data_IF_938569541380
#
_entry.id   IF_938569541380
#
_cell.length_a   1.000
_cell.length_b   1.000
_cell.length_c   1.000
_cell.angle_alpha   90.00
_cell.angle_beta   90.00
_cell.angle_gamma   90.00
#
_symmetry.space_group_name_H-M   'P 1'
#
loop_
_entity.id
_entity.type
_entity.pdbx_description
1 polymer ?
#
# COMPACT_ATOMS: atom_id res chain seq x y z
N UNK A 1 -8.68 5.34 27.58
CA UNK A 1 -8.98 5.90 26.74
C UNK A 1 -9.96 5.93 25.74
N UNK A 2 -10.46 7.62 25.83
CA UNK A 2 -11.60 7.84 24.59
C UNK A 2 -11.49 7.30 23.37
N UNK A 3 -12.91 6.09 23.08
CA UNK A 3 -12.67 5.44 22.08
C UNK A 3 -12.86 6.53 21.00
N UNK A 4 -12.01 6.66 19.98
CA UNK A 4 -11.98 7.51 18.88
C UNK A 4 -13.02 6.72 18.16
N UNK A 5 -13.60 7.43 17.06
CA UNK A 5 -14.88 6.73 16.42
C UNK A 5 -13.56 6.27 15.19
N UNK A 6 -13.45 4.80 15.37
CA UNK A 6 -12.47 4.06 14.35
C UNK A 6 -13.82 3.45 13.01
N UNK A 7 -14.88 4.05 12.68
CA UNK A 7 -15.70 3.69 11.88
C UNK A 7 -15.11 4.23 10.41
N UNK A 8 -14.97 3.71 9.62
CA UNK A 8 -15.29 4.71 8.15
C UNK A 8 -15.67 5.53 7.91
N UNK A 9 -15.36 6.99 7.73
CA UNK A 9 -15.76 8.20 6.82
C UNK A 9 -16.56 8.27 5.31
N UNK A 10 -17.87 7.95 5.03
CA UNK A 10 -18.59 7.47 4.01
C UNK A 10 -19.70 8.46 3.89
N UNK A 11 -18.81 9.51 3.82
CA UNK A 11 -20.08 10.96 3.62
C UNK A 11 -19.02 12.22 3.37
N UNK A 12 -18.57 12.65 1.92
CA UNK A 12 -17.97 13.71 1.84
C UNK A 12 -17.89 14.85 2.36
N UNK A 13 -19.21 15.48 2.84
CA UNK A 13 -19.08 16.38 3.60
C UNK A 13 -18.63 16.29 4.42
N UNK A 14 -18.76 15.29 5.80
CA UNK A 14 -18.32 14.73 6.64
C UNK A 14 -16.71 14.60 6.51
N UNK A 15 -16.05 14.39 5.26
CA UNK A 15 -14.69 14.33 4.93
C UNK A 15 -13.92 15.81 4.81
N UNK A 16 -14.39 16.82 4.68
CA UNK A 16 -14.28 18.52 4.17
C UNK A 16 -14.68 19.35 5.57
N UNK A 17 -15.62 18.81 6.17
CA UNK A 17 -15.84 19.29 7.46
C UNK A 17 -14.85 18.92 8.97
N UNK A 18 -13.82 17.79 8.34
CA UNK A 18 -12.59 17.31 9.35
C UNK A 18 -12.14 18.98 9.47
N UNK A 19 -11.50 18.86 11.39
CA UNK A 19 -11.06 19.81 11.17
C UNK A 19 -9.32 19.64 10.96
N UNK A 20 -9.18 18.41 10.64
CA UNK A 20 -7.73 18.04 10.55
C UNK A 20 -7.90 16.66 9.82
N UNK A 21 -7.07 16.47 9.14
CA UNK A 21 -7.41 15.28 8.20
C UNK A 21 -5.42 14.73 9.17
N UNK A 22 -5.35 13.28 10.00
CA UNK A 22 -3.98 12.98 10.55
C UNK A 22 -3.11 12.28 9.55
N UNK A 23 -2.37 12.14 9.32
CA UNK A 23 -1.07 11.02 8.48
C UNK A 23 -0.12 11.14 8.85
N UNK A 24 0.55 10.24 9.48
CA UNK A 24 1.95 9.70 9.49
C UNK A 24 2.50 9.48 8.48
N UNK A 25 3.47 10.24 7.22
CA UNK A 25 3.44 9.70 6.01
C UNK A 25 4.51 8.38 6.37
N UNK A 26 4.20 7.28 5.19
CA UNK A 26 4.52 5.93 5.13
C UNK A 26 3.81 4.96 6.23
N UNK A 27 2.70 5.61 7.53
CA UNK A 27 2.24 4.79 8.46
C UNK A 27 1.23 5.17 8.95
N UNK A 28 0.04 5.03 7.74
CA UNK A 28 -1.39 4.25 7.88
C UNK A 28 -1.89 3.79 8.93
N UNK A 29 -2.66 4.23 9.35
CA UNK A 29 -3.63 3.28 10.44
C UNK A 29 -3.90 1.82 9.86
N UNK A 30 -3.72 0.77 10.42
CA UNK A 30 -3.86 -0.42 9.99
C UNK A 30 -5.08 -0.66 9.98
N UNK A 31 -6.01 -1.31 9.28
CA UNK A 31 -7.68 -1.49 9.09
C UNK A 31 -7.25 -2.91 8.09
N UNK A 32 -7.93 -4.72 8.64
CA UNK A 32 -7.80 -5.62 8.04
C UNK A 32 -9.40 -6.31 7.94
N UNK A 33 -9.61 -6.68 6.90
CA UNK A 33 -10.63 -7.53 6.49
C UNK A 33 -10.08 -8.55 6.90
N UNK A 34 -10.99 -9.20 8.43
CA UNK A 34 -10.82 -10.62 9.05
C UNK A 34 -11.20 -11.33 8.13
N UNK A 35 -10.84 -12.57 6.60
CA UNK A 35 -11.75 -13.15 6.14
C UNK A 35 -12.73 -14.51 7.01
N UNK A 36 -11.60 -14.63 7.97
CA UNK A 36 -11.88 -15.72 8.79
C UNK A 36 -13.45 -15.43 9.59
N UNK A 37 -13.57 -14.20 9.99
CA UNK A 37 -15.04 -14.05 10.45
C UNK A 37 -15.84 -13.07 9.73
N UNK A 38 -15.71 -12.49 8.48
CA UNK A 38 -16.12 -11.77 7.85
C UNK A 38 -16.31 -10.00 8.87
N UNK A 39 -15.18 -9.67 9.27
CA UNK A 39 -15.06 -8.72 9.94
C UNK A 39 -14.43 -7.54 9.49
N UNK A 40 -14.56 -6.45 9.54
CA UNK A 40 -13.51 -5.34 9.52
C UNK A 40 -12.80 -5.26 11.29
N UNK A 41 -11.87 -4.85 10.93
CA UNK A 41 -11.09 -4.42 12.70
C UNK A 41 -9.87 -3.50 12.54
N UNK A 42 -9.83 -2.79 13.71
CA UNK A 42 -8.48 -2.19 13.18
C UNK A 42 -7.21 -2.82 14.15
N UNK A 43 -6.08 -2.84 13.53
CA UNK A 43 -4.44 -3.28 13.95
C UNK A 43 -4.70 -5.07 13.82
N UNK A 44 -6.06 -5.78 13.63
CA UNK A 44 -6.09 -7.16 13.87
C UNK A 44 -6.70 -7.59 15.52
N UNK A 45 -7.03 -6.32 16.56
CA UNK A 45 -7.21 -6.57 17.49
C UNK A 45 -8.77 -5.68 17.80
N UNK A 46 -9.27 -5.06 17.41
CA UNK A 46 -10.64 -3.76 17.65
C UNK A 46 -11.28 -4.59 16.81
N UNK A 47 -12.79 -5.26 16.88
CA UNK A 47 -13.33 -5.49 16.12
C UNK A 47 -14.43 -4.14 15.78
N UNK A 48 -14.66 -3.63 14.04
CA UNK A 48 -15.03 -2.42 13.80
C UNK A 48 -16.73 -3.01 13.58
N UNK A 49 -17.09 -4.14 12.88
CA UNK A 49 -18.26 -4.29 12.22
C UNK A 49 -18.72 -5.73 13.14
N UNK A 50 -19.68 -6.06 13.54
CA UNK A 50 -20.44 -7.34 13.95
C UNK A 50 -19.96 -8.40 12.16
N UNK A 51 -19.67 -9.26 12.41
CA UNK A 51 -19.78 -10.71 11.16
C UNK A 51 -20.60 -10.51 10.41
N UNK A 52 -19.96 -10.58 9.44
CA UNK A 52 -20.96 -10.63 8.02
C UNK A 52 -21.59 -9.54 7.70
N UNK A 53 -20.94 -8.36 9.04
CA UNK A 53 -21.97 -7.15 8.08
C UNK A 53 -20.93 -6.02 6.96
N UNK A 54 -21.96 -5.86 6.30
CA UNK A 54 -21.19 -4.92 5.19
C UNK A 54 -20.49 -3.46 5.38
N UNK A 55 -19.79 -3.10 5.12
CA UNK A 55 -19.17 -1.70 5.38
C UNK A 55 -18.82 -1.00 3.77
N UNK A 56 -18.78 0.15 4.16
CA UNK A 56 -18.63 1.47 2.95
C UNK A 56 -17.43 1.90 3.62
N UNK A 57 -16.19 2.37 2.54
CA UNK A 57 -15.06 3.57 2.58
C UNK A 57 -15.46 4.33 1.16
N UNK A 58 -15.16 5.38 1.04
CA UNK A 58 -14.63 6.46 0.22
C UNK A 58 -13.08 6.52 0.19
N UNK A 59 -12.26 5.27 -0.94
CA UNK A 59 -11.08 5.13 -1.02
C UNK A 59 -10.57 6.76 -1.69
N UNK A 60 -9.39 7.36 -0.81
CA UNK A 60 -8.88 8.59 -1.26
C UNK A 60 -7.75 7.89 -2.18
N UNK A 61 -7.29 6.95 -1.74
CA UNK A 61 -5.96 6.69 -2.79
C UNK A 61 -5.68 4.88 -2.92
N UNK A 62 -5.64 4.39 -3.71
CA UNK A 62 -5.15 2.56 -3.84
C UNK A 62 -3.95 2.36 -4.83
N UNK A 63 -4.05 0.80 -4.79
CA UNK A 63 -2.86 -0.13 -5.79
C UNK A 63 -3.27 -1.43 -5.38
N UNK A 64 -3.13 -1.55 -7.15
CA UNK A 64 -3.07 -3.33 -7.02
C UNK A 64 -1.71 -3.64 -7.45
N UNK A 65 -1.74 -4.68 -6.93
CA UNK A 65 0.04 -5.04 -6.87
C UNK A 65 0.12 -6.32 -6.83
N UNK A 66 1.64 -7.29 -7.07
CA UNK A 66 1.82 -8.56 -6.76
C UNK A 66 2.92 -8.65 -5.80
N UNK A 67 2.67 -9.38 -4.71
CA UNK A 67 4.01 -9.74 -3.88
C UNK A 67 4.00 -10.28 -2.66
N UNK A 68 5.10 -11.12 -2.21
CA UNK A 68 4.56 -11.88 -0.79
C UNK A 68 4.80 -10.64 0.39
N UNK A 69 3.67 -10.74 0.42
CA UNK A 69 3.13 -9.71 2.22
C UNK A 69 2.76 -10.61 3.02
N UNK A 70 2.96 -10.41 4.49
CA UNK A 70 2.36 -11.16 5.60
C UNK A 70 2.17 -12.77 5.83
N UNK A 71 3.58 -13.35 4.84
CA UNK A 71 3.90 -14.57 5.06
C UNK A 71 3.06 -15.43 3.99
N UNK A 72 2.79 -15.26 3.02
CA UNK A 72 1.88 -15.86 1.78
C UNK A 72 2.94 -15.76 0.51
N UNK A 73 2.76 -16.50 0.35
CA UNK A 73 3.26 -16.39 -0.94
C UNK A 73 2.64 -15.53 -1.92
N UNK A 74 3.61 -15.28 -3.28
CA UNK A 74 3.52 -14.53 -3.92
C UNK A 74 1.95 -14.70 -4.46
N UNK A 75 1.15 -13.34 -4.44
CA UNK A 75 -0.04 -13.26 -4.32
C UNK A 75 -0.58 -12.26 -5.04
N UNK A 76 -1.65 -11.39 -6.01
CA UNK A 76 -2.29 -10.14 -6.08
C UNK A 76 -3.08 -9.71 -5.07
N UNK A 77 -2.51 -8.42 -4.36
CA UNK A 77 -3.21 -7.66 -3.64
C UNK A 77 -3.84 -6.65 -4.03
N UNK A 78 -4.75 -5.81 -3.29
CA UNK A 78 -5.45 -4.67 -3.67
C UNK A 78 -5.07 -3.90 -2.22
N UNK A 79 -4.59 -2.64 -2.27
CA UNK A 79 -4.74 -2.01 -0.94
C UNK A 79 -5.36 -0.79 -0.84
N UNK A 80 -6.57 -0.53 -0.03
CA UNK A 80 -7.15 0.99 -0.32
C UNK A 80 -6.57 1.95 1.06
N UNK A 81 -6.49 3.10 0.98
CA UNK A 81 -6.20 3.94 1.69
C UNK A 81 -7.73 4.89 1.35
N UNK A 82 -8.12 5.37 2.99
CA UNK A 82 -9.47 5.98 3.25
C UNK A 82 -9.08 6.62 4.39
N UNK A 83 -10.00 7.44 4.40
CA UNK A 83 -10.18 8.29 6.38
C UNK A 83 -11.27 7.92 6.80
N UNK A 84 -11.39 7.19 8.80
CA UNK A 84 -12.24 7.14 9.71
C UNK A 84 -12.73 8.64 9.93
N UNK A 85 -13.51 8.08 11.00
CA UNK A 85 -14.22 9.02 11.74
C UNK A 85 -13.49 9.60 12.60
N UNK A 86 -12.65 9.32 12.94
CA UNK A 86 -11.29 10.12 13.61
C UNK A 86 -10.35 11.09 13.32
N UNK A 87 -10.59 10.88 12.00
CA UNK A 87 -9.94 11.65 10.87
C UNK A 87 -8.16 11.17 10.74
N UNK A 88 -8.27 9.84 10.87
CA UNK A 88 -7.47 9.50 10.49
C UNK A 88 -6.82 8.97 9.19
N UNK A 89 -5.75 9.14 8.32
CA UNK A 89 -5.14 8.31 7.04
C UNK A 89 -5.23 6.45 7.83
N UNK A 90 -5.78 5.77 6.85
CA UNK A 90 -6.19 4.43 6.92
C UNK A 90 -5.56 3.65 5.84
N UNK A 91 -5.40 2.16 6.24
CA UNK A 91 -4.82 1.19 4.77
C UNK A 91 -5.51 0.21 5.51
N UNK A 92 -6.48 -0.09 3.98
CA UNK A 92 -6.69 -1.64 4.01
C UNK A 92 -6.75 -2.67 2.61
N UNK A 93 -6.26 -3.70 3.34
CA UNK A 93 -5.53 -5.07 2.47
C UNK A 93 -6.41 -5.87 2.37
N UNK A 94 -6.96 -6.03 0.77
CA UNK A 94 -7.34 -7.14 0.63
C UNK A 94 -6.02 -8.67 -0.65
N UNK A 95 -6.67 -9.36 -0.48
CA UNK A 95 -5.87 -10.74 -1.50
C UNK A 95 -6.64 -11.57 -1.57
N UNK A 96 -6.33 -12.34 -2.84
CA UNK A 96 -7.33 -13.83 -3.55
C UNK A 96 -8.28 -13.85 -4.32
N UNK A 97 -9.08 -14.21 -3.55
CA UNK A 97 -10.66 -14.34 -4.50
C UNK A 97 -11.52 -13.00 -4.41
N UNK A 98 -11.17 -12.05 -3.04
CA UNK A 98 -11.59 -10.86 -2.80
C UNK A 98 -11.15 -9.91 -4.39
N UNK A 99 -9.78 -10.23 -4.45
CA UNK A 99 -9.24 -9.16 -5.54
C UNK A 99 -9.95 -9.38 -7.14
N UNK A 100 -10.18 -10.85 -7.06
CA UNK A 100 -10.76 -11.08 -8.24
C UNK A 100 -12.52 -10.57 -8.00
N UNK A 101 -13.05 -10.50 -6.86
CA UNK A 101 -14.18 -9.89 -7.47
C UNK A 101 -14.15 -8.51 -7.50
N UNK A 102 -12.80 -7.69 -6.88
CA UNK A 102 -12.57 -6.49 -6.77
C UNK A 102 -12.61 -5.99 -8.51
N UNK A 103 -11.87 -6.50 -8.96
CA UNK A 103 -11.57 -7.15 -10.82
C UNK A 103 -13.07 -6.69 -11.77
N UNK A 104 -14.01 -7.25 -11.17
CA UNK A 104 -15.21 -7.26 -11.73
C UNK A 104 -15.75 -6.15 -11.94
N UNK A 105 -15.73 -5.33 -10.70
CA UNK A 105 -16.50 -3.98 -10.44
C UNK A 105 -15.50 -2.96 -11.30
N UNK A 106 -14.18 -3.12 -11.76
CA UNK A 106 -13.19 -2.25 -11.95
C UNK A 106 -13.87 -2.56 -13.69
N UNK A 107 -13.91 -3.66 -14.13
CA UNK A 107 -14.52 -3.53 -15.57
C UNK A 107 -15.94 -2.51 -15.61
N UNK A 108 -16.75 -2.82 -14.61
CA UNK A 108 -18.09 -1.51 -14.52
C UNK A 108 -17.87 -0.16 -14.74
N UNK A 109 -16.85 -0.18 -13.29
CA UNK A 109 -16.19 1.23 -13.28
C UNK A 109 -15.96 2.28 -14.01
N UNK A 110 -15.12 1.25 -15.42
CA UNK A 110 -14.65 1.91 -16.65
C UNK A 110 -15.97 2.14 -17.47
N UNK A 111 -16.68 1.69 -17.55
CA UNK A 111 -18.06 1.69 -18.17
C UNK A 111 -18.98 3.37 -17.96
N UNK A 112 -18.53 3.37 -16.70
CA UNK A 112 -19.14 4.92 -15.64
C UNK A 112 -18.13 5.88 -15.99
N UNK A 113 -17.14 5.80 -16.56
CA UNK A 113 -15.90 6.79 -16.62
C UNK A 113 -15.52 7.30 -14.97
N UNK A 114 -15.18 6.21 -14.55
CA UNK A 114 -15.32 6.48 -12.96
C UNK A 114 -14.05 5.48 -12.17
N UNK A 115 -13.20 5.87 -11.26
CA UNK A 115 -12.01 5.26 -10.96
C UNK A 115 -12.28 4.72 -9.31
N UNK A 116 -11.39 4.09 -8.61
CA UNK A 116 -12.02 3.79 -6.98
C UNK A 116 -12.14 4.78 -5.91
N UNK A 117 -11.18 5.87 -6.77
CA UNK A 117 -11.29 7.14 -6.44
C UNK A 117 -12.58 8.05 -6.31
N UNK A 118 -13.58 7.63 -7.13
CA UNK A 118 -14.58 8.68 -7.59
C UNK A 118 -16.04 7.68 -6.61
N UNK A 119 -15.87 7.03 -5.80
CA UNK A 119 -16.94 6.05 -5.67
C UNK A 119 -16.87 6.12 -3.66
N UNK A 120 -18.18 5.62 -3.26
CA UNK A 120 -18.37 4.51 -2.38
C UNK A 120 -18.36 3.33 -2.47
N UNK A 121 -17.02 2.78 -2.14
CA UNK A 121 -16.92 1.39 -2.15
C UNK A 121 -18.03 0.64 -0.99
N UNK A 122 -19.14 -0.23 -1.39
CA UNK A 122 -19.51 -1.14 -0.25
C UNK A 122 -18.68 -2.42 -0.51
N UNK A 123 -18.18 -2.80 0.71
CA UNK A 123 -17.93 -4.61 1.35
C UNK A 123 -18.32 -5.26 2.03
N UNK A 124 -19.07 -6.43 1.07
CA UNK A 124 -19.67 -7.33 1.82
C UNK A 124 -19.07 -8.19 2.16
N UNK A 125 -18.72 -9.24 2.86
CA UNK A 125 -18.30 -10.00 3.50
C UNK A 125 -19.30 -11.31 2.88
N UNK A 126 -18.82 -11.97 2.19
CA UNK A 126 -19.62 -13.52 1.88
C UNK A 126 -19.21 -14.66 2.15
N UNK A 127 -20.47 -15.53 3.19
CA UNK A 127 -19.79 -16.36 3.32
C UNK A 127 -19.49 -17.40 2.28
N UNK A 128 -18.54 -18.39 2.60
CA UNK A 128 -17.96 -19.33 2.08
C UNK A 128 -17.36 -20.40 2.53
N UNK A 129 -17.50 -21.79 2.08
CA UNK A 129 -16.64 -22.99 3.26
C UNK A 129 -15.90 -23.82 1.78
N UNK A 130 -15.26 -24.02 2.31
CA UNK A 130 -14.09 -25.28 1.84
C UNK A 130 -14.23 -26.58 2.93
N UNK A 131 -13.12 -27.89 2.35
CA UNK A 131 -12.46 -29.19 3.63
C UNK A 131 -11.95 -28.20 4.82
N UNK A 132 -11.21 -26.87 4.77
CA UNK A 132 -10.97 -26.78 6.05
C UNK A 132 -11.70 -26.03 6.59
N UNK A 133 -12.95 -25.53 6.14
CA UNK A 133 -13.73 -25.12 6.97
C UNK A 133 -14.49 -23.32 6.43
N UNK A 134 -15.65 -22.85 7.17
CA UNK A 134 -15.66 -21.47 6.99
C UNK A 134 -15.51 -20.16 6.91
N UNK A 135 -15.07 -19.81 5.99
CA UNK A 135 -14.08 -18.48 5.69
C UNK A 135 -15.43 -17.61 4.67
N UNK A 136 -15.19 -15.97 4.73
CA UNK A 136 -15.58 -15.05 4.04
C UNK A 136 -15.01 -14.62 3.11
N UNK A 137 -15.50 -14.48 1.84
CA UNK A 137 -14.68 -13.54 1.03
C UNK A 137 -15.36 -12.12 0.52
N UNK A 138 -14.61 -10.76 0.28
CA UNK A 138 -15.31 -9.53 0.20
C UNK A 138 -15.60 -9.57 -1.44
N UNK A 139 -16.80 -9.85 -1.45
CA UNK A 139 -17.34 -8.78 -3.01
C UNK A 139 -17.51 -7.42 -2.56
N UNK A 140 -17.52 -6.73 -3.63
CA UNK A 140 -18.25 -5.37 -3.82
C UNK A 140 -19.19 -4.79 -4.32
N UNK A 141 -19.69 -3.54 -3.80
CA UNK A 141 -20.87 -2.74 -4.58
C UNK A 141 -20.11 -1.13 -4.48
N UNK A 142 -20.27 -0.59 -5.67
CA UNK A 142 -20.10 0.97 -5.23
C UNK A 142 -21.61 1.61 -5.92
N UNK A 143 -21.11 2.91 -5.76
CA UNK A 143 -21.92 4.34 -5.39
C UNK A 143 -21.00 5.03 -6.18
N UNK A 144 -21.21 5.68 -7.66
CA UNK A 144 -20.56 6.70 -7.81
C UNK A 144 -20.79 8.00 -7.35
N UNK A 145 -19.41 8.47 -6.94
CA UNK A 145 -20.17 9.74 -6.31
C UNK A 145 -20.40 10.76 -6.95
N UNK A 146 -21.51 12.18 -6.57
CA UNK A 146 -21.27 13.32 -7.52
C UNK A 146 -20.50 13.87 -8.38
N UNK A 147 -20.06 14.85 -9.46
CA UNK A 147 -19.15 15.31 -9.53
C UNK A 147 -18.36 16.07 -8.88
N UNK A 148 -19.26 17.24 -8.00
CA UNK A 148 -18.66 17.69 -6.50
C UNK A 148 -18.13 17.46 -5.95
N UNK A 149 -18.53 16.43 -5.15
CA UNK A 149 -17.99 15.51 -4.18
C UNK A 149 -16.63 14.72 -4.65
N UNK A 150 -16.59 14.51 -6.37
CA UNK A 150 -14.94 13.36 -6.77
C UNK A 150 -14.05 14.67 -6.94
N UNK A 151 -14.89 16.08 -7.03
CA UNK A 151 -13.62 17.27 -7.12
C UNK A 151 -13.11 17.52 -5.74
N UNK A 152 -13.88 17.58 -4.86
CA UNK A 152 -13.26 17.52 -3.02
C UNK A 152 -12.91 16.55 -2.75
N UNK A 153 -13.42 15.56 -3.06
CA UNK A 153 -12.43 14.48 -2.42
C UNK A 153 -10.81 14.41 -3.40
N UNK A 154 -10.70 14.51 -4.44
CA UNK A 154 -8.98 14.83 -5.20
C UNK A 154 -8.19 15.91 -4.63
N UNK A 155 -9.17 16.88 -4.45
CA UNK A 155 -8.52 18.03 -3.48
C UNK A 155 -8.14 17.68 -1.97
N UNK A 156 -8.73 16.95 -1.45
CA UNK A 156 -8.40 16.79 -0.12
C UNK A 156 -6.96 15.40 -0.52
N UNK A 157 -7.59 14.61 -1.22
CA UNK A 157 -6.51 13.86 -1.74
C UNK A 157 -5.54 14.10 -2.16
N UNK A 158 -4.88 15.91 -3.18
CA UNK A 158 -3.71 16.32 -2.98
C UNK A 158 -3.31 16.95 -2.12
N UNK A 159 -3.94 17.65 -0.85
CA UNK A 159 -3.67 18.11 0.17
C UNK A 159 -2.98 17.57 0.96
N UNK A 160 -3.07 16.35 0.70
CA UNK A 160 -2.30 15.56 1.87
C UNK A 160 -1.25 15.08 0.93
N UNK A 161 0.17 14.40 2.07
CA UNK A 161 1.51 14.01 1.46
C UNK A 161 1.65 12.73 0.78
N UNK A 162 2.09 12.27 -0.12
CA UNK A 162 2.08 11.03 -0.71
C UNK A 162 1.71 10.18 0.42
N UNK A 163 0.58 9.21 -0.43
CA UNK A 163 -0.11 8.35 0.39
C UNK A 163 0.55 7.06 0.28
N UNK A 164 1.05 6.26 1.18
CA UNK A 164 1.76 5.02 1.37
C UNK A 164 1.99 3.79 1.97
N UNK A 165 2.53 3.28 2.19
CA UNK A 165 3.08 2.39 3.58
C UNK A 165 4.75 1.93 3.41
N UNK A 166 5.31 2.49 4.31
CA UNK A 166 6.87 1.73 4.21
C UNK A 166 6.93 0.75 4.45
N UNK A 167 6.52 0.04 5.26
CA UNK A 167 7.34 -1.52 5.72
C UNK A 167 6.69 -2.52 4.79
N UNK A 168 6.30 -2.49 3.34
CA UNK A 168 6.29 -3.00 2.20
C UNK A 168 7.44 -2.87 0.77
N UNK A 169 7.65 -1.62 1.51
CA UNK A 169 9.41 -0.83 0.56
C UNK A 169 10.21 -1.91 1.01
N UNK A 170 10.67 -1.81 2.62
CA UNK A 170 11.60 -2.15 3.07
C UNK A 170 11.62 -3.73 2.61
N UNK A 171 11.19 -4.58 2.43
CA UNK A 171 11.79 -6.37 2.35
C UNK A 171 12.51 -6.49 1.11
N UNK A 172 12.27 -5.49 0.16
CA UNK A 172 13.51 -5.78 -1.40
C UNK A 172 15.27 -5.39 -0.84
N UNK A 173 15.31 -4.70 -0.17
CA UNK A 173 16.55 -4.22 0.61
C UNK A 173 17.36 -5.53 1.29
N UNK A 174 16.63 -6.30 1.94
CA UNK A 174 17.33 -7.10 3.09
C UNK A 174 17.58 -8.77 2.19
N UNK A 175 16.74 -8.99 1.48
CA UNK A 175 17.03 -10.11 0.38
C UNK A 175 17.69 -10.41 -0.34
N UNK A 176 18.72 -9.36 -1.12
CA UNK A 176 19.12 -9.67 -2.34
C UNK A 176 20.48 -8.91 -1.68
N UNK A 177 21.88 -8.92 -1.14
CA UNK A 177 23.15 -9.10 -1.37
C UNK A 177 23.27 -8.16 -2.58
N UNK A 178 23.11 -7.70 -3.10
CA UNK A 178 23.35 -7.30 -4.72
C UNK A 178 22.82 -5.91 -5.15
N UNK A 179 23.96 -4.67 -5.20
CA UNK A 179 23.01 -3.91 -5.61
C UNK A 179 22.40 -3.50 -7.00
N UNK A 180 21.69 -5.03 -7.82
CA UNK A 180 21.06 -4.42 -8.45
C UNK A 180 19.99 -4.84 -8.43
N UNK A 181 19.02 -3.99 -9.32
CA UNK A 181 17.51 -4.28 -9.61
C UNK A 181 16.50 -3.88 -8.50
N UNK A 182 16.03 -2.65 -8.25
CA UNK A 182 14.43 -2.72 -8.03
C UNK A 182 14.13 -3.48 -9.30
N UNK A 183 13.74 -4.67 -8.66
CA UNK A 183 12.75 -5.25 -9.77
C UNK A 183 11.74 -4.65 -9.92
N UNK A 184 11.77 -4.28 -11.13
CA UNK A 184 9.57 -3.00 -11.27
C UNK A 184 9.01 -4.17 -11.00
N UNK A 185 8.16 -3.24 -9.43
CA UNK A 185 6.49 -3.52 -9.65
C UNK A 185 6.01 -2.68 -10.93
N UNK A 186 5.47 -3.18 -11.49
CA UNK A 186 4.01 -2.66 -12.64
C UNK A 186 3.33 -1.38 -11.77
N UNK A 187 4.32 -0.54 -11.18
CA UNK A 187 3.11 0.37 -10.41
C UNK A 187 2.07 1.23 -11.70
N UNK A 188 1.60 0.83 -11.55
CA UNK A 188 0.47 1.77 -11.94
C UNK A 188 0.19 3.18 -11.15
N UNK A 189 1.08 3.74 -10.78
CA UNK A 189 1.00 5.33 -10.27
C UNK A 189 -0.18 5.91 -11.37
N UNK A 190 -1.23 6.03 -10.55
CA UNK A 190 -2.43 6.91 -10.60
C UNK A 190 -2.26 8.20 -10.13
N UNK A 191 -2.34 9.53 -10.49
CA UNK A 191 -1.97 10.93 -10.22
C UNK A 191 -1.65 10.80 -9.18
N UNK A 192 -1.82 10.44 -7.85
CA UNK A 192 -1.39 11.03 -6.36
C UNK A 192 -0.35 10.18 -5.54
N UNK A 193 0.12 9.36 -6.46
CA UNK A 193 1.21 8.73 -6.10
C UNK A 193 2.61 9.22 -6.30
N UNK A 194 3.34 10.43 -5.89
CA UNK A 194 4.45 10.94 -6.51
C UNK A 194 5.45 10.24 -5.03
N UNK A 195 5.83 8.69 -5.41
CA UNK A 195 7.24 8.14 -4.35
C UNK A 195 7.97 9.36 -4.49
N UNK A 196 8.71 9.40 -3.18
CA UNK A 196 9.95 10.18 -2.82
C UNK A 196 10.88 9.89 -3.82
N UNK A 197 11.76 10.49 -4.57
CA UNK A 197 12.53 10.55 -5.64
C UNK A 197 14.00 10.25 -4.49
N UNK A 198 14.25 9.12 -4.72
CA UNK A 198 15.57 8.97 -4.11
C UNK A 198 16.73 9.95 -4.33
N UNK A 199 16.57 10.69 -3.25
CA UNK A 199 18.11 12.20 -3.58
C UNK A 199 19.40 11.05 -3.96
N UNK A 200 20.32 11.22 -4.85
CA UNK A 200 21.60 10.17 -4.65
C UNK A 200 22.28 11.47 -4.35
N UNK A 201 22.65 10.78 -3.21
CA UNK A 201 23.75 11.44 -2.54
C UNK A 201 25.21 11.45 -3.48
N UNK A 202 25.16 12.39 -3.96
CA UNK A 202 26.60 12.84 -4.57
C UNK A 202 27.54 12.77 -3.70
N UNK A 203 28.99 11.69 -3.81
CA UNK A 203 30.29 11.79 -3.84
C UNK A 203 31.29 12.66 -2.44
N UNK A 204 30.91 11.19 -1.62
CA UNK A 204 32.54 12.16 -0.61
C UNK A 204 33.31 10.56 -0.95
N UNK A 205 34.86 11.46 -1.36
CA UNK A 205 36.37 10.93 -0.51
C UNK A 205 37.11 10.68 -1.90
N UNK A 206 37.64 11.54 -2.69
CA UNK A 206 38.62 11.19 -3.06
C UNK A 206 39.55 10.84 -2.22
N UNK A 207 40.85 9.43 -2.47
CA UNK A 207 41.23 8.82 -1.93
C UNK A 207 42.84 9.57 -2.78
N UNK A 208 43.29 10.32 -2.67
CA UNK A 208 44.77 11.02 -2.70
C UNK A 208 46.17 9.78 -2.12
N UNK A 209 46.87 9.50 -2.67
CA UNK A 209 47.88 8.54 -2.33
C UNK A 209 49.03 9.16 -3.15
N UNK A 210 49.75 10.12 -2.14
CA UNK A 210 51.24 10.39 -3.01
C UNK A 210 51.71 9.07 -2.98
N UNK A 211 53.10 9.21 -3.90
CA UNK A 211 54.28 9.18 -3.85
C UNK A 211 55.02 8.62 -2.43
N UNK A 212 55.89 7.95 -2.96
CA UNK A 212 57.41 7.98 -3.29
C UNK A 212 58.46 6.43 -2.25
N UNK A 213 58.98 6.22 -3.61
CA UNK A 213 60.33 5.38 -2.92
C UNK A 213 60.62 4.51 -3.75
N UNK A 214 62.08 4.26 -4.49
CA UNK A 214 63.08 4.07 -5.81
C UNK A 214 63.58 2.99 -6.15
N UNK A 215 63.72 2.26 -6.65
CA UNK A 215 64.98 1.50 -7.60
C UNK A 215 65.90 1.20 -6.28
N UNK A 216 67.07 -0.38 -7.23
CA UNK A 216 66.77 -0.61 -8.93
C UNK A 216 66.71 -2.25 -8.65
N UNK A 217 67.15 -2.41 -9.94
CA UNK A 217 67.17 -3.71 -10.57
C UNK A 217 68.32 -4.82 -10.65
N UNK A 218 68.17 -6.39 -10.24
CA UNK A 218 69.27 -6.66 -10.49
C UNK A 218 68.66 -7.74 -10.98
N UNK A 219 69.20 -8.21 -12.40
CA UNK A 219 68.75 -9.77 -12.38
C UNK A 219 69.83 -11.09 -12.27
N UNK A 220 69.35 -11.98 -11.93
CA UNK A 220 70.08 -13.14 -12.01
C UNK A 220 69.21 -14.68 -11.65
N UNK A 221 68.52 -15.51 -12.99
CA UNK A 221 69.22 -16.83 -13.33
C UNK A 221 68.65 -17.69 -12.02
N UNK A 222 68.10 -18.85 -12.78
CA UNK A 222 68.17 -20.16 -12.77
C UNK A 222 67.82 -21.00 -11.56
N UNK A 223 66.32 -22.01 -11.29
CA UNK A 223 66.54 -23.06 -11.75
C UNK A 223 65.31 -24.20 -11.14
N UNK A 224 65.08 -24.81 -12.12
CA UNK A 224 64.34 -26.34 -11.89
C UNK A 224 63.45 -27.26 -10.25
N UNK A 225 62.42 -26.99 -11.03
CA UNK A 225 62.08 -28.38 -10.36
C UNK A 225 61.44 -29.32 -8.82
N UNK A 226 60.55 -29.00 -8.97
CA UNK A 226 59.79 -30.51 -8.97
C UNK A 226 58.40 -30.28 -8.87
#
# INVERSE_FOLDING_TARGET
>A
MKIQNLQPLTDIKSLIDLPEIKYLPGFPRKYRFDAKNGKLNFNGETDITPKGQAFTIIPLAHRIFTDEILGYSRRKWAEMFFVNQAGHVCSLLFHGYSVDQLQVILGDLYYEDAGLTDIRLTVHPEPRSNDFGNYYVASFGFEVLPPADREQLALVAESLPPIYRQDIFIRRACASGTNSGMAKAQYHAWKNVQLPELEHSEKVNGVETSEESTVPWQEEEESKAA
#
